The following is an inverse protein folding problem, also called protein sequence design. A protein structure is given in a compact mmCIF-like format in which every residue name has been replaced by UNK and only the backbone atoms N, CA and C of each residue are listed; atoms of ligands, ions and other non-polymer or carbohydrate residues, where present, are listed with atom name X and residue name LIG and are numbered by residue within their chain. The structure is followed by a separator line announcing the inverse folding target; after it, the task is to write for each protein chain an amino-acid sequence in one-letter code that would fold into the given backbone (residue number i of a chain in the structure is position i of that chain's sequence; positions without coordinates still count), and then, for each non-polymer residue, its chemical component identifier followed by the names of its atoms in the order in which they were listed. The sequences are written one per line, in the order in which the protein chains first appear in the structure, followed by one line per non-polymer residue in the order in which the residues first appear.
data_IF_432151868729
#
_entry.id   IF_432151868729
#
_cell.length_a   1.000
_cell.length_b   1.000
_cell.length_c   1.000
_cell.angle_alpha   90.00
_cell.angle_beta   90.00
_cell.angle_gamma   90.00
#
_symmetry.space_group_name_H-M   'P 1'
#
loop_
_entity.id
_entity.type
_entity.pdbx_description
1 polymer ?
#
# COMPACT_ATOMS: atom_id res chain seq x y z
N UNK A 1 -39.72 -3.44 6.51
CA UNK A 1 -38.50 -4.20 6.19
C UNK A 1 -38.00 -3.53 5.12
N UNK A 2 -36.93 -3.31 4.74
CA UNK A 2 -36.06 -2.58 3.83
C UNK A 2 -34.95 -3.36 2.96
N UNK A 3 -35.20 -3.01 1.88
CA UNK A 3 -34.56 -3.84 0.66
C UNK A 3 -33.00 -3.21 0.54
N UNK A 4 -31.66 -3.71 0.34
CA UNK A 4 -30.70 -3.36 0.19
C UNK A 4 -30.42 -3.79 -1.34
N UNK A 5 -30.93 -3.24 -2.35
CA UNK A 5 -31.20 -3.44 -3.79
C UNK A 5 -29.82 -2.61 -4.67
N UNK A 6 -29.99 -2.61 -5.78
CA UNK A 6 -29.26 -1.87 -7.10
C UNK A 6 -30.16 -0.52 -6.74
N UNK A 7 -31.33 -0.68 -6.75
CA UNK A 7 -31.95 1.36 -6.94
C UNK A 7 -31.53 1.88 -5.49
N UNK A 8 -31.41 1.32 -4.34
CA UNK A 8 -30.74 2.30 -3.16
C UNK A 8 -29.52 2.46 -3.49
N UNK A 9 -28.82 1.26 -4.02
CA UNK A 9 -27.47 1.96 -4.08
C UNK A 9 -27.28 2.77 -5.14
N UNK A 10 -27.82 2.70 -6.24
CA UNK A 10 -27.64 3.49 -7.31
C UNK A 10 -28.01 5.10 -6.67
N UNK A 11 -29.18 4.85 -5.91
CA UNK A 11 -29.42 6.26 -5.66
C UNK A 11 -28.37 7.23 -4.44
N UNK A 12 -27.68 6.30 -3.61
CA UNK A 12 -27.05 6.51 -2.94
C UNK A 12 -25.64 7.26 -3.48
N UNK A 13 -25.33 6.33 -4.34
CA UNK A 13 -24.05 6.72 -5.17
C UNK A 13 -24.48 7.79 -6.35
N UNK A 14 -25.12 7.90 -6.73
CA UNK A 14 -25.35 9.66 -7.68
C UNK A 14 -25.33 10.52 -6.59
N UNK A 15 -26.06 10.20 -5.42
CA UNK A 15 -25.75 11.92 -4.73
C UNK A 15 -24.05 11.95 -4.23
N UNK A 16 -23.71 10.80 -4.09
CA UNK A 16 -22.12 10.75 -3.72
C UNK A 16 -21.01 11.74 -4.68
N UNK A 17 -21.91 11.38 -6.27
CA UNK A 17 -21.37 12.40 -7.55
C UNK A 17 -21.28 13.55 -7.28
N UNK A 18 -22.42 14.08 -6.43
CA UNK A 18 -22.70 15.42 -6.69
C UNK A 18 -22.49 16.14 -5.43
N UNK A 19 -22.28 15.37 -4.57
CA UNK A 19 -21.20 15.93 -3.30
C UNK A 19 -20.12 16.50 -3.36
N UNK A 20 -19.90 17.70 -2.47
CA UNK A 20 -18.47 18.29 -2.92
C UNK A 20 -17.24 17.60 -2.17
N UNK A 21 -18.11 16.72 -1.18
CA UNK A 21 -17.13 15.66 -0.62
C UNK A 21 -16.47 14.45 -1.28
N UNK A 22 -17.21 14.34 -2.28
CA UNK A 22 -17.09 13.00 -3.21
C UNK A 22 -17.80 11.87 -2.35
N UNK A 23 -18.80 11.64 -1.72
CA UNK A 23 -18.87 10.68 -0.59
C UNK A 23 -20.64 11.26 -0.28
N UNK A 24 -21.54 10.33 0.09
CA UNK A 24 -22.68 9.81 0.70
C UNK A 24 -22.98 8.80 1.29
N UNK A 25 -23.33 9.27 2.67
CA UNK A 25 -23.97 8.07 3.84
C UNK A 25 -25.26 7.64 3.37
N UNK A 26 -25.87 6.63 3.67
CA UNK A 26 -27.19 6.42 3.77
C UNK A 26 -27.50 5.41 4.63
N UNK A 27 -27.91 5.88 6.16
CA UNK A 27 -27.88 5.42 7.50
C UNK A 27 -29.59 4.48 7.28
N UNK A 28 -29.46 3.05 7.69
CA UNK A 28 -30.00 2.43 8.60
C UNK A 28 -30.47 2.77 9.74
N UNK A 29 -29.61 3.33 10.86
CA UNK A 29 -30.15 3.51 12.09
C UNK A 29 -31.10 5.15 12.14
N UNK A 30 -31.45 5.10 13.58
CA UNK A 30 -32.64 6.41 13.44
C UNK A 30 -32.16 7.31 14.01
N UNK A 31 -31.05 7.20 15.10
CA UNK A 31 -30.43 7.68 15.60
C UNK A 31 -29.00 7.74 16.07
N UNK A 32 -28.58 8.80 15.98
CA UNK A 32 -27.19 8.91 16.55
C UNK A 32 -26.64 8.22 18.06
N UNK A 33 -27.42 8.34 18.52
CA UNK A 33 -27.43 7.50 19.67
C UNK A 33 -27.97 5.99 19.74
N UNK A 34 -28.11 5.48 18.24
CA UNK A 34 -28.13 4.05 18.62
C UNK A 34 -27.57 2.94 18.90
N UNK A 35 -26.97 2.08 19.41
CA UNK A 35 -26.04 1.67 20.35
C UNK A 35 -25.59 0.78 18.83
N UNK A 36 -25.59 0.52 17.57
CA UNK A 36 -25.40 -0.06 16.51
C UNK A 36 -25.03 0.62 14.85
N UNK A 37 -24.30 1.66 14.38
CA UNK A 37 -24.34 2.52 13.50
C UNK A 37 -24.38 1.43 12.31
N UNK A 38 -25.33 1.46 11.99
CA UNK A 38 -25.30 0.30 10.12
C UNK A 38 -25.26 1.86 8.71
N UNK A 39 -25.03 1.74 7.93
CA UNK A 39 -24.97 2.96 6.95
C UNK A 39 -24.15 2.08 5.53
N UNK A 40 -24.76 2.24 4.48
CA UNK A 40 -24.03 2.66 2.88
C UNK A 40 -23.40 3.72 3.14
N UNK A 41 -21.55 3.37 2.64
CA UNK A 41 -20.71 4.81 2.34
C UNK A 41 -20.96 5.00 0.94
N UNK A 42 -21.21 5.75 0.13
CA UNK A 42 -21.00 5.74 -1.51
C UNK A 42 -19.60 6.77 -1.57
N UNK A 43 -18.78 6.14 -2.39
CA UNK A 43 -17.22 6.66 -2.53
C UNK A 43 -16.83 6.99 -3.69
N UNK A 44 -16.19 8.23 -4.46
CA UNK A 44 -16.21 8.59 -5.72
C UNK A 44 -14.47 8.54 -5.23
N UNK A 45 -14.13 8.12 -6.50
CA UNK A 45 -12.49 8.83 -6.70
C UNK A 45 -12.00 10.11 -6.19
N UNK A 46 -11.32 10.41 -5.61
CA UNK A 46 -10.74 11.84 -5.19
C UNK A 46 -11.46 11.97 -3.54
N UNK A 47 -12.07 11.17 -3.25
CA UNK A 47 -12.87 11.54 -1.63
C UNK A 47 -11.74 11.41 -0.68
N UNK A 48 -11.86 12.50 0.19
CA UNK A 48 -10.66 12.42 1.20
C UNK A 48 -10.94 11.96 2.41
N UNK A 49 -10.38 10.84 3.16
CA UNK A 49 -11.02 9.94 4.07
C UNK A 49 -9.38 9.89 4.78
N UNK A 50 -9.31 10.90 6.01
CA UNK A 50 -8.07 10.75 6.51
C UNK A 50 -7.44 9.63 6.94
N UNK A 51 -6.60 9.51 7.57
CA UNK A 51 -5.98 8.19 8.60
C UNK A 51 -6.23 8.37 10.01
N UNK A 52 -7.27 7.47 10.77
CA UNK A 52 -8.16 7.93 11.95
C UNK A 52 -8.16 6.25 12.73
N UNK A 53 -8.30 6.51 13.39
CA UNK A 53 -9.01 5.40 14.29
C UNK A 53 -9.86 5.66 15.19
N UNK A 54 -10.71 4.71 15.85
CA UNK A 54 -11.70 4.44 16.67
C UNK A 54 -11.12 4.30 17.98
N UNK A 55 -11.34 4.36 18.98
CA UNK A 55 -10.62 4.19 20.43
C UNK A 55 -11.49 3.11 21.27
N UNK A 56 -12.59 3.06 20.85
CA UNK A 56 -13.83 2.30 21.57
C UNK A 56 -14.52 1.50 20.70
N UNK A 57 -14.10 1.58 19.25
CA UNK A 57 -15.15 1.02 18.44
C UNK A 57 -14.48 0.41 17.53
N UNK A 58 -14.69 -1.13 17.25
CA UNK A 58 -14.57 -1.70 15.86
C UNK A 58 -15.17 -1.35 14.58
N UNK A 59 -14.97 -1.71 13.87
CA UNK A 59 -15.52 -1.11 12.47
C UNK A 59 -15.25 -2.10 11.54
N UNK A 60 -16.47 -2.62 11.01
CA UNK A 60 -16.45 -3.90 9.84
C UNK A 60 -16.99 -2.72 8.50
N UNK A 61 -16.01 -3.13 7.22
CA UNK A 61 -16.32 -2.36 5.94
C UNK A 61 -16.32 -3.78 4.87
N UNK A 62 -17.83 -3.30 4.16
CA UNK A 62 -18.42 -4.82 3.12
C UNK A 62 -18.39 -4.32 2.05
N UNK A 63 -17.35 -4.63 0.64
CA UNK A 63 -17.76 -3.64 -0.55
C UNK A 63 -19.10 -4.46 -1.21
N UNK A 64 -20.06 -3.29 -1.29
CA UNK A 64 -21.14 -4.12 -2.20
C UNK A 64 -20.92 -3.39 -3.50
N UNK A 65 -20.16 -2.34 -3.81
CA UNK A 65 -19.85 -2.38 -5.50
C UNK A 65 -18.78 -1.49 -5.39
N UNK A 66 -17.84 -2.11 -6.56
CA UNK A 66 -16.97 -0.88 -7.09
C UNK A 66 -15.28 -1.49 -6.67
N UNK A 67 -13.91 -0.65 -6.38
CA UNK A 67 -12.86 -1.10 -5.33
C UNK A 67 -12.93 -0.09 -4.64
N UNK A 68 -11.99 -0.32 -3.17
CA UNK A 68 -11.35 0.08 -2.17
C UNK A 68 -10.29 -0.26 -2.31
N UNK A 69 -9.26 0.36 -1.45
CA UNK A 69 -8.12 0.10 -0.87
C UNK A 69 -8.28 0.75 0.96
N UNK A 70 -8.07 -0.48 1.89
CA UNK A 70 -7.72 -0.38 2.95
C UNK A 70 -6.57 -0.41 3.54
N UNK A 71 -6.33 0.81 4.03
CA UNK A 71 -4.54 0.65 4.63
C UNK A 71 -4.43 0.65 6.23
N UNK A 72 -3.78 0.03 7.02
CA UNK A 72 -3.54 0.05 8.27
C UNK A 72 -1.96 0.42 8.60
N UNK A 73 -1.87 1.45 9.71
CA UNK A 73 -0.84 2.00 9.92
C UNK A 73 -0.50 2.05 11.51
N UNK A 74 0.87 1.97 12.19
CA UNK A 74 1.40 2.64 12.85
C UNK A 74 1.50 3.88 13.08
N UNK A 75 2.10 4.17 14.54
CA UNK A 75 2.14 5.16 15.08
C UNK A 75 3.00 6.94 14.70
N UNK A 76 3.35 6.12 13.63
CA UNK A 76 4.60 6.78 12.80
C UNK A 76 3.94 7.22 11.23
N UNK A 77 2.96 6.62 10.91
CA UNK A 77 2.48 6.32 9.58
C UNK A 77 3.45 5.57 8.45
N UNK A 78 3.96 4.71 9.24
CA UNK A 78 4.33 3.10 8.51
C UNK A 78 3.09 2.16 8.21
N UNK A 79 2.81 1.86 6.65
CA UNK A 79 1.87 0.99 6.30
C UNK A 79 1.98 -0.57 6.91
N UNK A 80 1.43 -1.27 7.79
CA UNK A 80 1.61 -2.21 8.42
C UNK A 80 0.48 -3.39 7.79
N UNK A 81 -0.34 -2.68 6.88
CA UNK A 81 -1.12 -3.50 6.26
C UNK A 81 -1.86 -2.79 5.28
N UNK A 82 -2.07 -3.37 4.01
CA UNK A 82 -3.15 -3.00 2.77
C UNK A 82 -3.60 -3.90 2.14
N UNK A 83 -4.86 -3.60 1.59
CA UNK A 83 -5.60 -4.82 0.48
C UNK A 83 -6.90 -3.13 -0.26
N UNK A 84 -6.75 -4.13 -1.35
CA UNK A 84 -7.63 -4.00 -2.34
C UNK A 84 -8.86 -4.72 -2.41
N UNK A 85 -9.83 -4.32 -1.85
CA UNK A 85 -11.39 -4.85 -1.49
C UNK A 85 -11.78 -4.80 -2.83
N UNK A 86 -12.39 -5.48 -3.17
CA UNK A 86 -13.21 -6.03 -4.64
C UNK A 86 -14.25 -7.23 -4.80
N UNK A 87 -15.58 -6.87 -5.36
CA UNK A 87 -15.81 -8.38 -5.72
C UNK A 87 -14.88 -9.08 -6.59
N UNK A 88 -14.34 -8.51 -7.40
CA UNK A 88 -12.58 -9.06 -8.33
C UNK A 88 -12.13 -9.91 -7.29
N UNK A 89 -11.81 -9.07 -6.96
CA UNK A 89 -10.51 -9.86 -5.72
C UNK A 89 -11.10 -10.81 -4.99
N UNK A 90 -11.99 -10.98 -4.82
CA UNK A 90 -12.73 -11.88 -3.68
C UNK A 90 -12.24 -11.70 -2.09
N UNK A 91 -11.55 -10.45 -1.58
CA UNK A 91 -11.39 -9.66 -0.88
C UNK A 91 -12.38 -8.80 -0.48
N UNK A 92 -13.84 -9.60 -0.01
CA UNK A 92 -14.97 -8.19 0.41
C UNK A 92 -15.31 -7.53 1.62
N UNK A 93 -14.01 -7.14 2.28
CA UNK A 93 -14.67 -6.86 3.45
C UNK A 93 -13.37 -6.78 4.27
N UNK A 94 -13.24 -5.73 5.35
CA UNK A 94 -12.33 -5.66 6.46
C UNK A 94 -13.04 -5.75 7.80
N UNK A 95 -12.44 -6.26 8.32
CA UNK A 95 -12.64 -5.82 10.48
C UNK A 95 -11.51 -5.38 10.83
N UNK A 96 -12.10 -3.70 11.44
CA UNK A 96 -11.02 -2.67 11.35
C UNK A 96 -11.15 -3.19 13.21
N UNK A 97 -10.01 -3.51 14.03
CA UNK A 97 -10.09 -3.10 15.26
C UNK A 97 -10.12 -1.93 15.60
N UNK A 98 -10.73 -1.66 16.84
CA UNK A 98 -10.24 -0.45 17.98
C UNK A 98 -9.24 -0.40 17.96
N UNK A 99 -9.07 1.44 18.02
CA UNK A 99 -7.48 2.18 18.15
C UNK A 99 -6.13 1.44 17.25
N UNK A 100 -7.06 0.71 16.43
CA UNK A 100 -6.11 0.81 14.78
C UNK A 100 -6.35 1.41 13.70
N UNK A 101 -5.07 2.31 13.65
CA UNK A 101 -4.81 3.72 12.03
C UNK A 101 -5.27 2.75 11.22
N UNK A 102 -6.52 3.84 10.27
CA UNK A 102 -6.36 3.12 8.97
C UNK A 102 -6.90 4.36 8.01
N UNK A 103 -7.09 3.97 6.73
CA UNK A 103 -7.78 4.77 5.96
C UNK A 103 -8.58 3.94 4.95
N UNK A 104 -9.21 4.43 3.99
CA UNK A 104 -10.14 3.64 3.39
C UNK A 104 -10.09 5.10 1.64
N UNK A 105 -9.09 4.07 0.97
CA UNK A 105 -9.02 5.00 -0.29
C UNK A 105 -10.04 4.44 -1.42
N UNK A 106 -10.94 5.12 -2.06
CA UNK A 106 -11.84 5.21 -3.19
C UNK A 106 -10.69 4.89 -4.55
N UNK A 107 -10.34 3.94 -5.18
CA UNK A 107 -9.79 3.33 -6.31
C UNK A 107 -10.78 3.32 -7.43
N UNK A 108 -12.06 2.67 -7.32
CA UNK A 108 -13.24 2.99 -8.50
C UNK A 108 -14.30 3.51 -7.54
N UNK A 109 -15.37 4.16 -8.37
CA UNK A 109 -16.87 4.41 -7.86
C UNK A 109 -17.21 3.36 -7.31
N UNK A 110 -17.59 3.75 -5.35
CA UNK A 110 -17.49 2.18 -4.90
C UNK A 110 -18.84 2.52 -3.87
N UNK A 111 -19.33 1.39 -3.34
CA UNK A 111 -20.68 1.70 -1.97
C UNK A 111 -19.59 0.21 -1.30
N UNK A 112 -20.31 1.30 -0.10
CA UNK A 112 -19.67 0.27 1.44
C UNK A 112 -20.89 0.14 2.08
N UNK A 113 -20.83 -1.14 2.57
CA UNK A 113 -21.61 -1.64 4.08
C UNK A 113 -20.88 -1.01 4.67
N UNK A 114 -21.23 -0.09 5.81
CA UNK A 114 -20.28 -0.41 7.28
C UNK A 114 -21.35 -0.49 8.34
N UNK A 115 -20.29 -1.27 9.40
CA UNK A 115 -21.24 -1.49 10.93
C UNK A 115 -20.01 -0.84 12.24
N UNK A 116 -20.86 0.36 12.22
CA UNK A 116 -19.81 -0.18 14.36
C UNK A 116 -20.58 0.34 14.89
N UNK A 117 -20.18 0.25 16.51
CA UNK A 117 -21.11 0.27 17.41
C UNK A 117 -20.68 1.80 17.84
N UNK A 118 -22.29 2.60 18.26
CA UNK A 118 -22.38 3.56 18.95
C UNK A 118 -22.64 4.16 19.93
N UNK A 119 -23.03 4.98 20.71
CA UNK A 119 -23.42 6.22 19.92
C UNK A 119 -22.44 7.00 19.36
N UNK A 120 -23.16 7.75 17.89
CA UNK A 120 -21.92 8.35 17.63
C UNK A 120 -21.69 9.70 18.39
N UNK A 121 -20.06 9.76 18.84
CA UNK A 121 -19.75 10.83 19.28
C UNK A 121 -18.57 12.20 18.65
N UNK A 122 -19.20 13.09 18.66
CA UNK A 122 -19.18 14.22 17.83
C UNK A 122 -17.36 14.42 18.00
N UNK A 123 -16.45 14.32 19.08
CA UNK A 123 -15.18 14.27 19.05
C UNK A 123 -14.51 12.62 19.28
N UNK A 124 -15.08 11.39 18.90
CA UNK A 124 -14.22 10.67 18.90
C UNK A 124 -13.35 10.18 17.72
N UNK A 125 -13.72 11.20 16.77
CA UNK A 125 -12.34 10.79 16.16
C UNK A 125 -10.97 11.36 16.79
N UNK A 126 -10.37 10.04 17.27
CA UNK A 126 -9.30 10.49 18.51
C UNK A 126 -7.83 10.60 17.67
N UNK A 127 -7.44 11.02 16.57
CA UNK A 127 -6.57 11.27 16.13
C UNK A 127 -6.62 11.23 14.42
N UNK A 128 -6.38 12.83 13.86
CA UNK A 128 -5.95 11.93 12.41
C UNK A 128 -4.24 11.89 13.29
N UNK A 129 -3.84 11.09 12.01
CA UNK A 129 -2.36 10.77 11.83
C UNK A 129 -2.18 11.36 10.82
N UNK A 130 -1.31 12.66 11.13
CA UNK A 130 -0.83 13.57 10.19
C UNK A 130 0.46 12.47 9.12
N UNK A 131 0.45 11.85 8.42
CA UNK A 131 0.84 11.30 7.54
C UNK A 131 1.87 12.56 6.82
N UNK A 132 3.34 12.35 7.34
CA UNK A 132 4.30 13.10 6.29
C UNK A 132 3.55 13.25 4.40
N UNK A 133 3.77 14.81 3.85
CA UNK A 133 3.30 14.74 3.23
C UNK A 133 4.37 13.28 2.14
N UNK A 134 3.60 12.43 1.47
CA UNK A 134 4.61 11.73 0.74
C UNK A 134 3.84 10.71 -0.62
N UNK A 135 4.24 10.34 -1.27
CA UNK A 135 3.42 8.97 -2.06
C UNK A 135 4.38 7.73 -1.65
N UNK A 136 3.71 6.76 -2.05
CA UNK A 136 3.97 5.34 -1.67
C UNK A 136 4.33 4.92 -2.72
N UNK A 137 5.46 3.87 -2.86
CA UNK A 137 5.66 2.78 -4.09
C UNK A 137 6.24 1.47 -3.10
N UNK A 138 6.20 0.19 -4.12
CA UNK A 138 6.38 -1.15 -3.43
C UNK A 138 7.10 -1.97 -4.26
N UNK A 139 8.54 -1.97 -4.10
CA UNK A 139 9.93 -1.98 -4.73
C UNK A 139 10.33 -3.52 -4.20
N UNK A 140 9.84 -4.41 -5.08
CA UNK A 140 10.56 -5.98 -4.68
C UNK A 140 11.86 -6.13 -5.74
N UNK A 141 13.28 -6.48 -4.77
CA UNK A 141 14.60 -6.00 -5.33
C UNK A 141 15.20 -7.47 -5.36
N UNK A 142 14.70 -8.67 -4.73
CA UNK A 142 15.55 -9.72 -4.18
C UNK A 142 15.32 -9.44 -2.50
N UNK A 143 16.40 -9.74 -2.05
CA UNK A 143 16.15 -9.54 -0.27
C UNK A 143 15.96 -8.58 0.18
N UNK A 144 15.00 -8.41 0.56
CA UNK A 144 14.47 -6.80 1.50
C UNK A 144 15.57 -6.35 2.24
N UNK A 145 16.25 -6.78 2.71
CA UNK A 145 17.02 -6.32 3.81
C UNK A 145 18.31 -5.39 3.35
N UNK A 146 19.10 -5.64 1.95
CA UNK A 146 19.63 -5.17 1.72
C UNK A 146 19.26 -3.86 0.84
N UNK A 147 17.84 -4.33 0.17
CA UNK A 147 17.03 -3.13 -0.66
C UNK A 147 16.53 -1.83 0.12
N UNK A 148 16.01 -2.29 1.40
CA UNK A 148 15.65 -1.12 2.57
C UNK A 148 16.61 -0.53 2.86
N UNK A 149 17.87 -0.81 2.80
CA UNK A 149 19.09 -0.13 3.34
C UNK A 149 19.68 0.88 2.46
N UNK A 150 19.46 0.59 1.03
CA UNK A 150 19.42 1.22 -0.26
C UNK A 150 18.63 2.35 -0.39
N UNK A 151 17.42 2.22 -0.11
CA UNK A 151 16.76 3.42 -0.35
C UNK A 151 16.75 4.13 1.00
N UNK A 152 17.07 3.65 1.90
CA UNK A 152 16.81 4.40 3.24
C UNK A 152 18.18 6.41 2.55
N UNK A 153 19.32 5.36 1.73
CA UNK A 153 19.85 6.48 1.65
C UNK A 153 19.61 7.20 0.84
N UNK A 154 18.46 6.99 -0.01
CA UNK A 154 18.36 8.33 -0.95
C UNK A 154 17.66 9.38 -0.65
N UNK A 155 18.20 10.70 -0.49
CA UNK A 155 17.62 12.22 0.09
C UNK A 155 15.95 12.20 -0.90
N UNK A 156 15.33 12.06 -0.32
CA UNK A 156 13.61 12.44 -0.30
C UNK A 156 13.00 11.24 0.23
N UNK A 157 14.14 9.83 0.15
CA UNK A 157 12.96 8.93 0.85
C UNK A 157 12.49 9.33 2.61
N UNK A 158 11.28 9.16 2.90
CA UNK A 158 10.50 9.80 3.90
C UNK A 158 10.64 8.54 5.05
N UNK A 159 10.54 7.39 4.49
CA UNK A 159 10.12 6.09 5.33
C UNK A 159 9.94 5.55 4.60
N UNK A 160 11.23 3.82 5.07
CA UNK A 160 10.46 2.71 4.43
C UNK A 160 10.34 1.60 5.41
N UNK A 161 9.51 0.45 4.95
CA UNK A 161 9.68 -0.70 5.44
C UNK A 161 9.20 -1.89 4.95
N UNK A 162 9.55 -3.28 5.20
CA UNK A 162 9.93 -4.44 4.73
C UNK A 162 8.38 -4.99 4.83
N UNK A 163 8.28 -6.39 4.02
CA UNK A 163 7.22 -6.91 4.16
C UNK A 163 6.93 -7.84 2.59
N UNK A 164 6.04 -8.45 2.58
CA UNK A 164 5.74 -8.88 1.34
C UNK A 164 4.32 -8.93 0.80
N UNK A 165 4.58 -8.57 -0.45
CA UNK A 165 3.43 -8.21 -1.51
C UNK A 165 3.03 -9.13 -2.47
N UNK A 166 1.89 -8.98 -2.96
CA UNK A 166 1.03 -9.56 -3.62
C UNK A 166 0.95 -11.11 -3.56
N UNK A 167 0.51 -12.09 -3.02
CA UNK A 167 0.47 -13.18 -2.60
C UNK A 167 -0.68 -14.17 -2.73
N UNK A 168 -1.17 -15.16 -2.17
CA UNK A 168 -2.55 -15.62 -1.88
C UNK A 168 -2.95 -15.94 -0.44
N UNK A 169 -2.02 -16.13 0.55
CA UNK A 169 -2.47 -16.50 1.79
C UNK A 169 -2.42 -15.68 2.80
N UNK A 170 -3.58 -15.23 3.93
CA UNK A 170 -3.71 -14.39 4.54
C UNK A 170 -2.70 -14.13 5.90
N UNK A 171 -2.10 -13.28 6.15
CA UNK A 171 -1.28 -12.94 7.35
C UNK A 171 0.00 -13.46 7.18
N UNK A 172 0.57 -13.63 6.09
CA UNK A 172 1.86 -14.88 6.23
C UNK A 172 2.52 -14.69 6.88
N UNK A 173 3.65 -15.54 8.00
CA UNK A 173 5.00 -15.33 8.13
C UNK A 173 5.49 -15.60 7.63
N UNK A 174 7.17 -15.11 8.12
CA UNK A 174 8.45 -14.80 7.16
C UNK A 174 8.45 -16.64 7.03
N UNK A 175 8.32 -17.54 7.45
CA UNK A 175 8.41 -18.64 7.34
C UNK A 175 7.30 -19.69 6.46
N UNK A 176 6.05 -19.24 6.46
CA UNK A 176 5.92 -19.54 4.96
C UNK A 176 6.04 -19.04 4.04
N UNK A 177 6.50 -17.47 3.53
CA UNK A 177 7.27 -17.25 2.64
C UNK A 177 8.18 -17.88 2.50
N UNK A 178 9.03 -18.24 2.76
CA UNK A 178 10.55 -19.02 2.49
C UNK A 178 10.11 -19.94 1.76
N UNK A 179 8.97 -20.48 2.55
CA UNK A 179 8.73 -21.68 1.42
C UNK A 179 8.49 -21.57 -0.30
N UNK A 180 8.17 -20.90 -0.90
CA UNK A 180 7.72 -20.56 -1.70
C UNK A 180 6.26 -20.77 -2.66
N UNK A 181 5.70 -21.45 -1.32
CA UNK A 181 3.99 -21.73 -1.90
C UNK A 181 3.30 -20.56 -1.56
N UNK A 182 3.16 -19.34 -1.06
CA UNK A 182 2.75 -18.23 -0.71
C UNK A 182 2.20 -17.41 -1.39
N UNK A 183 2.92 -17.35 -2.88
CA UNK A 183 3.51 -16.69 -3.75
C UNK A 183 3.88 -15.07 -3.24
N UNK A 184 4.05 -14.59 -2.17
CA UNK A 184 4.41 -13.33 -1.69
C UNK A 184 6.12 -13.15 -2.27
N UNK A 185 6.36 -11.94 -2.81
CA UNK A 185 7.51 -11.17 -3.01
C UNK A 185 8.01 -10.58 -1.71
N UNK A 186 9.31 -10.75 -1.14
CA UNK A 186 9.90 -9.91 -0.74
C UNK A 186 10.05 -8.49 -1.48
N UNK A 187 9.58 -7.86 -0.37
CA UNK A 187 8.78 -5.94 -0.82
C UNK A 187 9.49 -4.93 -0.04
N UNK A 188 9.72 -4.00 -0.51
CA UNK A 188 10.33 -2.49 0.33
C UNK A 188 8.89 -1.82 0.26
N UNK A 189 8.26 -1.61 0.75
CA UNK A 189 7.47 -0.10 1.16
C UNK A 189 8.43 1.25 1.29
N UNK A 190 8.20 1.98 0.25
CA UNK A 190 8.88 3.08 0.15
C UNK A 190 8.12 4.43 -0.20
N UNK A 191 8.11 5.00 1.30
CA UNK A 191 7.43 6.48 1.08
C UNK A 191 8.52 7.74 0.47
N UNK A 192 8.09 8.30 -0.32
CA UNK A 192 9.08 9.44 -0.47
C UNK A 192 8.44 10.71 -0.76
N UNK A 193 9.06 12.22 -0.87
CA UNK A 193 8.61 13.31 -0.82
C UNK A 193 8.49 13.92 -2.10
N UNK A 194 7.41 13.64 -2.93
CA UNK A 194 7.41 14.46 -4.39
C UNK A 194 8.03 15.51 -4.68
N UNK A 195 8.35 16.52 -3.86
CA UNK A 195 8.92 17.70 -4.21
C UNK A 195 10.52 17.87 -4.08
N UNK A 196 11.02 16.46 -3.45
CA UNK A 196 12.49 16.43 -3.33
C UNK A 196 12.93 15.52 -4.23
N UNK A 197 12.38 14.39 -4.53
CA UNK A 197 12.32 13.25 -5.81
C UNK A 197 11.35 12.89 -6.48
N UNK A 198 11.54 12.75 -7.70
CA UNK A 198 10.53 12.29 -8.69
C UNK A 198 9.83 10.43 -8.51
N UNK A 199 9.35 10.03 -9.03
CA UNK A 199 8.96 8.78 -9.11
C UNK A 199 9.85 8.26 -10.34
N UNK A 200 10.40 8.75 -11.21
CA UNK A 200 10.74 8.61 -12.01
C UNK A 200 12.55 7.98 -11.81
N UNK A 201 12.79 9.31 -11.13
CA UNK A 201 14.39 8.83 -9.74
C UNK A 201 14.00 7.41 -9.24
N UNK A 202 13.41 7.88 -8.81
CA UNK A 202 13.27 6.52 -7.52
C UNK A 202 13.68 5.06 -8.23
N UNK A 203 12.24 5.20 -9.46
CA UNK A 203 12.68 3.63 -10.41
C UNK A 203 13.67 3.78 -10.96
N UNK A 204 14.60 4.40 -11.45
CA UNK A 204 15.63 4.93 -12.06
C UNK A 204 17.28 3.96 -11.05
N UNK A 205 16.79 4.50 -9.42
CA UNK A 205 17.49 4.01 -8.28
C UNK A 205 17.48 2.56 -8.34
N UNK A 206 15.83 2.02 -8.66
CA UNK A 206 15.70 0.74 -8.69
C UNK A 206 16.40 -0.17 -9.06
N UNK A 207 16.15 0.31 -10.21
CA UNK A 207 17.07 -0.48 -11.81
C UNK A 207 18.68 -0.32 -11.17
N UNK A 208 19.26 0.21 -10.85
CA UNK A 208 20.64 0.47 -10.31
C UNK A 208 20.70 -0.92 -9.32
N UNK A 209 19.72 -1.51 -8.07
CA UNK A 209 19.71 -2.46 -7.29
C UNK A 209 19.40 -3.72 -7.31
N UNK A 210 18.98 -3.94 -8.86
CA UNK A 210 18.84 -5.22 -9.17
C UNK A 210 19.00 -5.71 -10.48
N UNK A 211 19.04 -6.78 -10.64
CA UNK A 211 19.25 -7.46 -12.31
C UNK A 211 18.17 -8.05 -12.61
N UNK A 212 17.62 -6.69 -14.23
CA UNK A 212 16.38 -7.04 -14.30
C UNK A 212 15.93 -8.22 -15.34
N UNK A 213 17.31 -8.87 -15.73
CA UNK A 213 17.06 -9.73 -16.06
C UNK A 213 16.57 -10.96 -15.69
N UNK A 214 17.13 -11.34 -14.35
CA UNK A 214 17.06 -12.26 -13.42
C UNK A 214 15.82 -12.91 -13.47
N UNK A 215 15.02 -14.39 -13.20
CA UNK A 215 14.10 -14.06 -12.64
C UNK A 215 14.32 -15.28 -11.63
N UNK A 216 13.11 -14.83 -10.43
CA UNK A 216 13.11 -15.30 -9.39
C UNK A 216 14.59 -15.55 -8.86
N UNK A 217 15.64 -14.35 -8.88
CA UNK A 217 16.80 -14.49 -8.38
C UNK A 217 17.75 -13.08 -8.43
N UNK A 218 18.02 -12.94 -7.22
CA UNK A 218 19.31 -11.94 -7.13
C UNK A 218 19.93 -11.85 -6.23
N UNK A 219 21.51 -11.84 -7.33
CA UNK A 219 22.86 -12.42 -6.51
C UNK A 219 22.64 -13.44 -6.28
N UNK A 220 22.83 -14.10 -4.84
CA UNK A 220 22.74 -15.29 -4.47
C UNK A 220 21.28 -16.00 -4.22
N UNK A 221 20.45 -15.47 -3.75
CA UNK A 221 19.29 -15.38 -3.31
C UNK A 221 18.46 -15.94 -4.47
N UNK A 222 17.84 -16.76 -4.44
CA UNK A 222 17.00 -17.49 -5.58
C UNK A 222 15.58 -18.42 -5.05
N UNK A 223 14.60 -17.92 -5.27
CA UNK A 223 13.16 -18.36 -5.23
C UNK A 223 12.49 -17.22 -5.20
N UNK A 224 11.17 -17.91 -5.68
CA UNK A 224 10.15 -16.78 -6.09
C UNK A 224 9.95 -15.62 -5.18
N UNK A 225 10.04 -15.55 -3.43
CA UNK A 225 10.02 -14.26 -3.02
C UNK A 225 10.94 -13.44 -3.67
N UNK A 226 12.43 -13.84 -4.35
CA UNK A 226 13.64 -12.96 -4.38
C UNK A 226 13.24 -12.43 -6.05
N UNK A 227 11.71 -12.49 -6.94
CA UNK A 227 11.44 -11.71 -7.71
C UNK A 227 11.72 -10.72 -7.69
N UNK A 228 11.66 -9.71 -8.61
CA UNK A 228 11.46 -8.42 -8.97
C UNK A 228 10.02 -7.45 -9.06
N UNK A 229 10.10 -6.74 -8.57
CA UNK A 229 8.88 -6.16 -8.96
C UNK A 229 8.55 -4.61 -8.72
N UNK A 230 7.64 -3.77 -9.74
CA UNK A 230 7.31 -2.38 -9.11
C UNK A 230 5.65 -2.81 -8.54
N UNK A 231 5.15 -2.62 -7.66
CA UNK A 231 4.25 -2.60 -6.96
C UNK A 231 3.04 -0.83 -6.88
N UNK A 232 2.42 -1.11 -7.88
CA UNK A 232 1.68 0.84 -7.73
C UNK A 232 0.57 0.56 -6.34
N UNK A 233 0.38 1.95 -5.87
CA UNK A 233 -1.21 1.79 -5.78
C UNK A 233 -2.01 3.13 -6.02
N UNK A 234 -1.32 3.89 -6.89
CA UNK A 234 -1.89 4.93 -7.55
C UNK A 234 -1.95 4.56 -9.19
N UNK A 235 -2.51 4.42 -9.87
CA UNK A 235 -2.66 4.28 -11.57
C UNK A 235 -1.80 5.07 -12.50
N UNK A 236 -2.21 6.77 -11.52
CA UNK A 236 -1.49 7.79 -12.39
C UNK A 236 -0.20 7.62 -12.66
N UNK A 237 0.55 6.45 -11.39
CA UNK A 237 1.94 6.29 -11.59
C UNK A 237 2.05 5.63 -12.87
N UNK A 238 1.56 5.25 -13.35
CA UNK A 238 1.63 4.26 -14.47
C UNK A 238 2.45 4.34 -15.86
N UNK A 239 2.23 5.52 -16.35
CA UNK A 239 2.43 5.96 -17.32
C UNK A 239 4.01 6.08 -17.24
N UNK A 240 4.62 7.03 -15.67
CA UNK A 240 6.18 6.89 -15.36
C UNK A 240 6.87 5.48 -15.20
N UNK A 241 6.05 4.74 -14.85
CA UNK A 241 6.40 3.37 -14.84
C UNK A 241 6.94 2.43 -16.08
N UNK A 242 5.54 2.94 -16.82
CA UNK A 242 6.35 2.08 -18.47
C UNK A 242 7.48 3.43 -19.14
N UNK A 243 7.26 4.41 -19.18
CA UNK A 243 8.17 5.14 -19.05
C UNK A 243 9.90 4.23 -18.77
N UNK A 244 9.63 4.68 -17.94
CA UNK A 244 11.32 4.03 -17.09
C UNK A 244 11.49 2.66 -17.53
N UNK A 245 10.62 2.28 -17.81
CA UNK A 245 10.60 0.23 -17.78
C UNK A 245 11.03 0.25 -19.29
N UNK A 246 10.44 1.07 -20.41
CA UNK A 246 11.04 1.07 -21.44
C UNK A 246 12.27 1.48 -22.19
N UNK A 247 12.71 2.82 -21.03
CA UNK A 247 13.88 3.38 -21.10
C UNK A 247 14.99 2.39 -20.89
N UNK A 248 14.92 1.53 -19.85
CA UNK A 248 15.94 -0.05 -19.01
C UNK A 248 15.73 -0.65 -19.82
N UNK A 249 14.69 -1.27 -20.28
CA UNK A 249 14.61 -2.45 -21.49
C UNK A 249 15.14 -2.16 -22.56
N UNK A 250 15.83 -0.90 -23.47
CA UNK A 250 16.83 -0.70 -23.97
C UNK A 250 18.28 -0.91 -24.16
N UNK A 251 18.77 -1.22 -22.66
CA UNK A 251 19.99 -1.47 -21.89
C UNK A 251 20.02 -3.21 -22.03
N UNK A 252 19.19 -4.56 -22.34
CA UNK A 252 19.53 -5.65 -22.43
C UNK A 252 18.94 -6.54 -23.00
N UNK A 253 19.36 -7.11 -24.14
CA UNK A 253 18.97 -8.22 -25.36
C UNK A 253 17.83 -8.94 -25.39
N UNK A 254 17.43 -9.40 -23.89
CA UNK A 254 16.52 -10.12 -23.82
C UNK A 254 15.38 -9.36 -22.46
N UNK A 255 14.31 -10.14 -22.86
CA UNK A 255 12.68 -9.16 -21.59
C UNK A 255 13.40 -9.48 -20.45
N UNK A 256 12.89 -7.86 -19.99
CA UNK A 256 13.19 -8.44 -18.36
C UNK A 256 12.05 -8.86 -17.52
N UNK A 257 12.51 -9.42 -16.47
CA UNK A 257 11.68 -10.04 -15.75
C UNK A 257 10.61 -9.28 -14.58
N UNK A 258 10.91 -7.83 -14.31
CA UNK A 258 10.30 -6.98 -13.53
C UNK A 258 8.94 -7.46 -13.91
N UNK A 259 8.09 -7.97 -12.35
CA UNK A 259 6.77 -7.37 -12.43
C UNK A 259 6.67 -6.40 -12.28
N UNK A 260 4.90 -5.65 -13.19
CA UNK A 260 4.71 -4.17 -13.09
C UNK A 260 3.58 -4.39 -12.91
N UNK A 261 2.53 -4.03 -11.73
CA UNK A 261 1.16 -4.92 -11.63
C UNK A 261 0.94 -3.78 -10.37
N UNK A 262 -0.36 -3.32 -10.05
CA UNK A 262 -1.36 -3.09 -8.91
C UNK A 262 -0.80 -3.69 -8.21
N UNK A 263 -0.71 -3.23 -6.71
CA UNK A 263 -0.50 -3.69 -5.34
C UNK A 263 -1.63 -4.11 -5.03
N UNK A 264 -1.95 -5.89 -4.75
CA UNK A 264 -3.46 -6.29 -4.48
C UNK A 264 -3.34 -6.26 -2.91
N UNK A 265 -2.05 -7.10 -2.29
CA UNK A 265 -2.07 -6.87 -0.84
C UNK A 265 -0.65 -6.73 -0.32
N UNK A 266 -0.62 -6.25 0.92
CA UNK A 266 1.41 -6.21 1.59
C UNK A 266 0.90 -6.24 3.03
N UNK A 267 1.49 -7.18 3.52
CA UNK A 267 1.50 -7.17 4.40
C UNK A 267 3.43 -7.03 5.25
N UNK A 268 3.06 -5.97 6.21
CA UNK A 268 4.67 -5.95 6.96
C UNK A 268 5.02 -7.28 7.65
N UNK A 269 6.43 -7.29 7.21
CA UNK A 269 7.68 -8.97 7.69
C UNK A 269 7.39 -8.37 9.51
N UNK A 270 8.21 -9.25 10.05
CA UNK A 270 8.68 -9.35 11.54
C UNK A 270 9.50 -8.24 11.99
N UNK A 271 8.78 -7.82 13.46
CA UNK A 271 9.79 -6.55 13.31
C UNK A 271 11.46 -6.51 13.64
N UNK A 272 11.49 -7.67 13.58
CA UNK A 272 13.44 -8.25 13.92
C UNK A 272 13.78 -8.14 12.17
N UNK A 273 12.88 -7.87 10.92
CA UNK A 273 13.32 -7.39 9.53
C UNK A 273 13.54 -6.07 9.77
N UNK A 274 12.80 -5.81 9.84
CA UNK A 274 12.58 -4.01 9.89
C UNK A 274 14.20 -3.27 10.40
N UNK A 275 14.59 -2.16 9.40
CA UNK A 275 16.00 -1.66 9.57
C UNK A 275 16.91 -2.87 9.92
N UNK A 276 16.89 -3.90 9.08
CA UNK A 276 17.67 -5.04 9.56
C UNK A 276 19.34 -4.91 9.50
N UNK A 277 19.84 -3.68 8.44
CA UNK A 277 20.98 -3.76 8.21
C UNK A 277 22.13 -2.84 9.00
N UNK A 278 20.45 -1.77 9.76
CA UNK A 278 21.23 -0.72 10.34
C UNK A 278 21.19 -1.36 12.14
N UNK A 279 20.30 -2.43 12.52
CA UNK A 279 20.63 -3.09 13.94
C UNK A 279 21.84 -4.05 13.72
N UNK A 280 22.25 -4.59 12.71
CA UNK A 280 23.11 -5.62 12.59
C UNK A 280 23.58 -5.32 11.02
N UNK A 281 24.97 -4.28 11.25
CA UNK A 281 25.65 -3.47 10.29
C UNK A 281 27.00 -4.73 9.36
N UNK A 282 26.93 -5.93 10.26
CA UNK A 282 27.63 -7.04 9.60
C UNK A 282 27.02 -8.04 9.23
N UNK A 283 25.69 -7.92 8.86
CA UNK A 283 24.41 -8.63 8.74
C UNK A 283 24.52 -9.28 7.02
N UNK A 284 23.99 -10.37 6.87
CA UNK A 284 23.86 -10.67 5.08
C UNK A 284 23.37 -9.58 4.50
N UNK A 285 23.79 -9.16 3.61
CA UNK A 285 23.41 -8.30 2.15
C UNK A 285 24.05 -9.19 1.28
N UNK A 286 22.78 -8.73 -0.21
CA UNK A 286 23.44 -9.30 -1.54
C UNK A 286 23.66 -8.16 -2.54
N UNK A 287 23.77 -6.80 -2.02
CA UNK A 287 24.53 -5.76 -2.47
C UNK A 287 26.01 -4.94 -1.88
N UNK A 288 26.19 -4.46 -2.90
CA UNK A 288 27.80 -4.34 -2.63
C UNK A 288 27.64 -2.36 -1.65
N UNK A 289 28.82 -2.49 -1.01
CA UNK A 289 28.78 -1.46 -0.30
C UNK A 289 28.98 -0.19 -1.10
N UNK A 290 29.29 0.02 -2.08
CA UNK A 290 29.70 0.97 -3.38
C UNK A 290 27.98 1.21 -3.58
N UNK A 291 26.97 0.58 -3.41
CA UNK A 291 25.77 0.71 -3.90
C UNK A 291 25.20 1.91 -3.13
N UNK A 292 25.33 1.69 -2.03
CA UNK A 292 24.96 1.93 -0.70
C UNK A 292 25.63 3.59 -0.60
N UNK A 293 27.02 3.93 -1.03
CA UNK A 293 27.53 5.73 -0.84
C UNK A 293 27.08 5.66 -2.43
N UNK A 294 26.86 5.48 -3.56
CA UNK A 294 26.17 5.66 -4.86
C UNK A 294 24.96 6.17 -4.15
N UNK A 295 23.93 5.37 -3.84
CA UNK A 295 22.59 6.22 -3.60
C UNK A 295 22.56 7.17 -2.64
N UNK A 296 23.53 7.44 -1.43
CA UNK A 296 23.35 8.38 -0.67
C UNK A 296 23.96 9.78 -1.42
N UNK A 297 24.90 9.73 -2.14
CA UNK A 297 25.36 10.90 -3.21
C UNK A 297 24.49 11.49 -4.70
N UNK A 298 23.47 10.16 -4.61
CA UNK A 298 22.41 10.38 -5.99
C UNK A 298 21.72 11.53 -5.38
N UNK A 299 21.20 12.25 -6.44
CA UNK A 299 20.57 13.78 -6.67
C UNK A 299 19.58 13.63 -7.50
N UNK A 300 17.83 13.45 -7.50
CA UNK A 300 17.23 14.38 -8.99
C UNK A 300 17.24 15.48 -9.10
N UNK A 301 18.12 15.69 -10.24
CA UNK A 301 18.26 16.30 -10.70
C UNK A 301 17.11 17.47 -11.70
N UNK A 302 15.77 16.70 -11.54
CA UNK A 302 14.87 17.33 -11.95
C UNK A 302 14.07 17.82 -11.28
N UNK A 303 14.85 17.95 -9.67
CA UNK A 303 13.88 18.96 -8.78
C UNK A 303 14.52 19.42 -8.08
N UNK A 304 15.69 20.33 -8.77
CA UNK A 304 16.79 21.09 -8.24
C UNK A 304 16.67 22.52 -8.94
#
# INVERSE_FOLDING_TARGET
MQLIDNQLIDGVAEQAKRSPRLRMNYNFHQSLDDKCHRFLNALEPGTYIPVHHHPTKDETVIVLRGKVRVTTYDDKGKILQTFALSQESGQLGADIPQNVWHSVECQEPAVLMECKAGPFVEHEVDGILDLKSGKDIFLAGGCFWGTEHYFKQIEGVVLTGVGFANGHTANPSYKEVYTDTTGYAETVHVRYDPDIISLEFLLQMFFKAIDPTSLNKQGHDEGTRYRTGIYFTDTADLPVIEKVFAEEQKKYSQPMAVEKMPLQNYYTAEEYHQDYLDKNPTGYCHLPQSLFEFARQAKDKTKS
#
